data_IF_040548475982
#
_entry.id   IF_040548475982
#
_cell.length_a   1.000
_cell.length_b   1.000
_cell.length_c   1.000
_cell.angle_alpha   90.00
_cell.angle_beta   90.00
_cell.angle_gamma   90.00
#
_symmetry.space_group_name_H-M   'P 1'
#
loop_
_entity.id
_entity.type
_entity.pdbx_description
1 polymer ?
#
# COMPACT_ATOMS: atom_id res chain seq x y z
N UNK A 1 12.76 -3.58 29.46
CA UNK A 1 13.24 -2.40 29.49
C UNK A 1 14.57 -1.94 30.32
N UNK A 2 15.01 -2.06 31.98
CA UNK A 2 16.50 -2.23 32.41
C UNK A 2 17.27 -3.44 32.51
N UNK A 3 17.36 -4.34 31.90
CA UNK A 3 18.20 -5.73 31.99
C UNK A 3 19.38 -5.02 31.71
N UNK A 4 20.48 -5.39 32.09
CA UNK A 4 21.90 -5.52 31.67
C UNK A 4 22.09 -6.26 30.14
N UNK A 5 23.16 -5.20 29.89
CA UNK A 5 23.57 -5.74 28.15
C UNK A 5 23.78 -7.53 28.48
N UNK A 6 24.76 -7.50 29.77
CA UNK A 6 25.11 -9.05 29.52
C UNK A 6 23.95 -10.37 29.66
N UNK A 7 22.62 -9.76 30.53
CA UNK A 7 21.71 -10.38 30.59
C UNK A 7 21.17 -10.64 28.78
N UNK A 8 21.11 -9.49 28.53
CA UNK A 8 20.31 -9.49 26.91
C UNK A 8 20.91 -10.84 26.56
N UNK A 9 22.37 -10.98 26.27
CA UNK A 9 23.38 -12.08 25.40
C UNK A 9 23.29 -13.05 26.24
N UNK A 10 22.46 -13.21 27.50
CA UNK A 10 22.45 -14.94 28.00
C UNK A 10 20.69 -15.11 27.40
N UNK A 11 19.98 -14.25 27.43
CA UNK A 11 18.98 -14.43 27.16
C UNK A 11 18.30 -14.44 25.55
N UNK A 12 18.86 -13.86 25.02
CA UNK A 12 18.92 -14.00 23.64
C UNK A 12 19.81 -15.10 23.18
N UNK A 13 20.71 -15.55 23.93
CA UNK A 13 21.22 -16.77 23.14
C UNK A 13 22.26 -16.43 22.33
N UNK A 14 23.45 -14.86 22.13
CA UNK A 14 23.65 -14.60 21.19
C UNK A 14 25.21 -14.07 21.92
N UNK A 15 26.48 -13.64 20.85
CA UNK A 15 27.42 -12.97 21.11
C UNK A 15 27.83 -11.82 21.07
N UNK A 16 28.57 -11.14 21.30
CA UNK A 16 29.33 -9.56 20.57
C UNK A 16 29.85 -10.06 19.35
N UNK A 17 30.60 -10.75 18.94
CA UNK A 17 31.04 -11.41 17.64
C UNK A 17 29.40 -11.87 16.51
N UNK A 18 28.23 -11.56 17.12
CA UNK A 18 26.53 -11.41 15.71
C UNK A 18 26.17 -13.17 16.13
N UNK A 19 25.81 -13.23 15.26
CA UNK A 19 25.06 -15.00 15.21
C UNK A 19 25.75 -15.39 14.06
N UNK A 20 25.72 -17.20 13.75
CA UNK A 20 26.23 -17.40 12.70
C UNK A 20 24.93 -17.60 11.77
N UNK A 21 25.58 -17.72 10.21
CA UNK A 21 24.51 -17.91 9.17
C UNK A 21 23.19 -19.00 9.44
N UNK A 22 23.52 -19.79 9.87
CA UNK A 22 22.67 -21.05 10.40
C UNK A 22 21.62 -21.24 11.46
N UNK A 23 22.36 -19.87 12.75
CA UNK A 23 21.39 -19.84 13.37
C UNK A 23 20.22 -19.00 13.23
N UNK A 24 20.88 -17.32 12.66
CA UNK A 24 19.57 -16.62 12.10
C UNK A 24 18.86 -17.21 11.03
N UNK A 25 19.15 -18.49 9.88
CA UNK A 25 18.01 -18.94 8.98
C UNK A 25 16.99 -19.98 10.48
N UNK A 26 17.51 -20.74 11.61
CA UNK A 26 16.84 -21.13 12.27
C UNK A 26 15.99 -20.63 12.72
N UNK A 27 16.33 -18.65 13.17
CA UNK A 27 15.57 -18.33 13.52
C UNK A 27 14.38 -17.96 13.38
N UNK A 28 14.80 -17.32 11.62
CA UNK A 28 13.75 -16.99 10.88
C UNK A 28 13.07 -17.47 10.79
N UNK A 29 13.07 -18.79 10.95
CA UNK A 29 11.91 -20.53 10.47
C UNK A 29 10.67 -20.25 12.19
N UNK A 30 11.80 -20.04 12.96
CA UNK A 30 10.61 -19.85 14.22
C UNK A 30 9.90 -18.49 14.15
N UNK A 31 10.82 -17.45 14.67
CA UNK A 31 10.61 -16.31 14.21
C UNK A 31 9.68 -15.52 13.11
N UNK A 32 9.67 -15.84 12.30
CA UNK A 32 9.01 -14.99 10.88
C UNK A 32 10.23 -14.00 9.97
N UNK A 33 9.86 -13.87 9.16
CA UNK A 33 10.76 -12.13 8.99
C UNK A 33 10.32 -11.08 9.71
N UNK A 34 11.18 -10.17 9.93
CA UNK A 34 10.60 -8.55 10.03
C UNK A 34 9.92 -8.28 9.12
N UNK A 35 9.08 -8.52 9.06
CA UNK A 35 7.70 -7.66 8.06
C UNK A 35 6.76 -7.53 9.11
N UNK A 36 5.95 -6.67 8.86
CA UNK A 36 4.57 -6.69 9.54
C UNK A 36 3.72 -7.48 9.17
N UNK A 37 2.93 -8.22 9.13
CA UNK A 37 1.98 -9.52 9.00
C UNK A 37 0.70 -8.60 7.85
N UNK A 38 1.46 -9.02 6.28
CA UNK A 38 0.71 -8.59 5.27
C UNK A 38 -0.81 -9.86 5.31
N UNK A 39 -1.87 -9.03 5.32
CA UNK A 39 -3.45 -9.73 5.24
C UNK A 39 -3.50 -10.17 3.84
N UNK A 40 -3.01 -11.85 4.02
CA UNK A 40 -3.03 -12.10 2.73
C UNK A 40 -4.71 -12.64 2.25
N UNK A 41 -5.50 -11.56 1.53
CA UNK A 41 -6.12 -11.82 1.06
C UNK A 41 -6.01 -13.14 -0.35
N UNK A 42 -7.25 -13.80 0.40
CA UNK A 42 -7.16 -14.80 -0.92
C UNK A 42 -8.23 -14.50 -2.42
N UNK A 43 -6.85 -14.83 -3.33
CA UNK A 43 -7.21 -14.57 -4.72
C UNK A 43 -8.29 -14.66 -5.36
N UNK A 44 -9.17 -15.42 -4.77
CA UNK A 44 -10.31 -15.65 -5.12
C UNK A 44 -11.91 -15.19 -4.24
N UNK A 45 -11.48 -14.48 -3.01
CA UNK A 45 -12.05 -13.40 -2.55
C UNK A 45 -11.47 -12.14 -3.17
N UNK A 46 -10.18 -11.72 -3.62
CA UNK A 46 -10.38 -10.13 -4.41
C UNK A 46 -10.82 -10.62 -5.93
N UNK A 47 -11.60 -11.64 -6.35
CA UNK A 47 -12.07 -11.93 -7.58
C UNK A 47 -13.27 -11.43 -7.48
N UNK A 48 -13.98 -12.13 -6.58
CA UNK A 48 -15.41 -11.71 -6.16
C UNK A 48 -15.43 -10.02 -5.37
N UNK A 49 -14.17 -9.71 -4.93
CA UNK A 49 -14.33 -8.07 -4.88
C UNK A 49 -14.57 -7.53 -5.74
N UNK A 50 -14.07 -7.59 -6.72
CA UNK A 50 -14.14 -7.11 -7.93
C UNK A 50 -16.03 -6.87 -8.68
N UNK A 51 -16.45 -8.61 -7.95
CA UNK A 51 -18.08 -8.42 -8.18
C UNK A 51 -18.58 -7.53 -7.34
N UNK A 52 -18.17 -7.19 -6.62
CA UNK A 52 -19.17 -6.50 -5.53
C UNK A 52 -18.55 -5.07 -5.14
N UNK A 53 -18.78 -3.97 -6.02
CA UNK A 53 -18.45 -2.92 -5.90
C UNK A 53 -19.78 -2.08 -6.19
N UNK A 54 -19.86 -0.70 -6.04
CA UNK A 54 -21.62 0.16 -5.76
C UNK A 54 -21.95 -0.08 -7.56
N UNK A 55 -20.94 0.04 -8.64
CA UNK A 55 -21.71 -0.06 -9.88
C UNK A 55 -21.78 -1.44 -10.57
N UNK A 56 -21.37 -2.36 -9.94
CA UNK A 56 -21.51 -3.74 -10.52
C UNK A 56 -22.96 -4.72 -9.43
N UNK A 57 -23.20 -3.51 -8.39
CA UNK A 57 -24.81 -3.71 -7.29
C UNK A 57 -25.42 -3.29 -8.50
N UNK A 58 -25.12 -2.01 -9.16
CA UNK A 58 -26.27 -1.46 -10.32
C UNK A 58 -26.69 -2.31 -11.03
N UNK A 59 -25.74 -2.90 -12.03
CA UNK A 59 -26.02 -3.73 -12.76
C UNK A 59 -26.21 -5.57 -12.60
N UNK A 60 -25.77 -5.69 -11.57
CA UNK A 60 -26.28 -6.77 -10.67
C UNK A 60 -28.32 -6.48 -10.52
N UNK A 61 -28.47 -5.48 -10.14
CA UNK A 61 -30.09 -5.27 -9.98
C UNK A 61 -30.62 -5.05 -11.63
N UNK A 62 -30.02 -4.75 -12.58
CA UNK A 62 -30.73 -4.55 -14.24
C UNK A 62 -30.69 -6.00 -14.28
N UNK A 63 -29.65 -6.53 -14.29
CA UNK A 63 -29.59 -7.92 -14.20
C UNK A 63 -31.15 -9.13 -13.68
N UNK A 64 -31.39 -8.49 -12.50
CA UNK A 64 -32.54 -9.24 -11.93
C UNK A 64 -34.00 -8.02 -12.52
N UNK A 65 -33.79 -6.90 -12.82
CA UNK A 65 -34.77 -6.32 -13.66
C UNK A 65 -35.05 -7.14 -14.54
N UNK A 66 -34.59 -7.67 -15.79
CA UNK A 66 -34.67 -8.33 -16.89
C UNK A 66 -35.28 -9.81 -17.18
N UNK A 67 -35.24 -10.28 -15.49
CA UNK A 67 -35.66 -11.72 -15.08
C UNK A 67 -37.33 -10.88 -14.49
N UNK A 68 -37.27 -10.54 -13.62
CA UNK A 68 -38.04 -10.12 -13.05
C UNK A 68 -39.22 -9.14 -13.59
N UNK A 69 -38.93 -8.21 -13.85
CA UNK A 69 -40.19 -7.39 -14.73
C UNK A 69 -40.42 -7.67 -16.39
N UNK A 70 -39.49 -8.16 -17.07
CA UNK A 70 -39.53 -8.63 -18.42
C UNK A 70 -40.75 -9.44 -18.20
N UNK A 71 -41.46 -9.97 -17.45
CA UNK A 71 -42.76 -11.12 -16.95
C UNK A 71 -43.77 -10.05 -17.74
N UNK A 72 -44.02 -10.21 -19.12
CA UNK A 72 -45.38 -9.37 -19.75
C UNK A 72 -45.25 -9.86 -21.37
N UNK A 73 -46.67 -9.13 -21.67
CA UNK A 73 -46.92 -9.42 -23.35
C UNK A 73 -46.83 -10.72 -24.28
N UNK A 74 -46.97 -11.93 -23.26
CA UNK A 74 -46.66 -13.28 -24.21
C UNK A 74 -45.49 -14.03 -24.26
N UNK A 75 -44.46 -12.63 -24.27
CA UNK A 75 -43.17 -12.91 -24.10
C UNK A 75 -42.07 -13.87 -23.39
N UNK A 76 -41.48 -14.53 -23.03
CA UNK A 76 -40.41 -15.34 -22.46
C UNK A 76 -39.56 -14.18 -22.02
N UNK A 77 -38.91 -13.75 -20.67
CA UNK A 77 -38.30 -13.07 -19.71
C UNK A 77 -36.88 -13.23 -20.46
N UNK A 78 -36.57 -11.83 -20.54
CA UNK A 78 -35.04 -11.72 -21.48
C UNK A 78 -33.82 -12.54 -20.93
N UNK A 79 -33.79 -13.61 -20.68
CA UNK A 79 -32.84 -14.53 -20.31
C UNK A 79 -31.52 -14.31 -21.14
N UNK A 80 -31.51 -14.01 -22.43
CA UNK A 80 -30.75 -13.58 -23.30
C UNK A 80 -29.89 -11.98 -22.70
N UNK A 81 -30.96 -11.37 -22.71
CA UNK A 81 -29.94 -10.21 -21.82
C UNK A 81 -29.48 -10.30 -20.33
N UNK A 82 -30.28 -10.76 -19.52
CA UNK A 82 -29.27 -11.39 -18.11
C UNK A 82 -28.19 -11.92 -18.36
N UNK A 83 -28.18 -12.91 -19.08
CA UNK A 83 -26.88 -14.26 -19.47
C UNK A 83 -25.99 -13.03 -20.11
N UNK A 84 -26.29 -12.25 -20.84
CA UNK A 84 -25.35 -10.81 -21.84
C UNK A 84 -25.00 -10.01 -20.55
N UNK A 85 -25.44 -9.72 -19.67
CA UNK A 85 -24.91 -9.11 -18.39
C UNK A 85 -24.37 -9.53 -17.39
N UNK A 86 -24.34 -10.88 -17.09
CA UNK A 86 -23.49 -11.94 -16.18
C UNK A 86 -22.50 -12.25 -16.83
N UNK A 87 -22.40 -12.34 -18.19
CA UNK A 87 -21.30 -12.64 -19.16
C UNK A 87 -20.29 -11.20 -18.90
N UNK A 88 -20.88 -10.24 -19.08
CA UNK A 88 -19.79 -8.73 -19.33
C UNK A 88 -19.37 -8.91 -18.08
N UNK A 89 -20.06 -8.63 -16.81
CA UNK A 89 -19.76 -8.78 -15.31
C UNK A 89 -18.62 -9.49 -15.19
N UNK A 90 -18.43 -10.85 -15.42
CA UNK A 90 -17.46 -11.92 -15.73
C UNK A 90 -16.27 -11.67 -16.04
N UNK A 91 -16.24 -11.04 -17.52
CA UNK A 91 -15.74 -10.47 -18.50
C UNK A 91 -15.06 -9.45 -18.06
N UNK A 92 -15.57 -8.23 -17.33
CA UNK A 92 -15.11 -7.05 -16.78
C UNK A 92 -14.07 -7.62 -15.58
N UNK A 93 -14.72 -8.63 -14.49
CA UNK A 93 -14.02 -8.55 -13.23
C UNK A 93 -12.67 -9.71 -13.80
N UNK A 94 -12.85 -10.75 -14.83
CA UNK A 94 -11.15 -11.19 -15.47
C UNK A 94 -10.21 -10.58 -15.66
N UNK A 95 -11.01 -9.51 -17.14
CA UNK A 95 -9.80 -8.43 -17.02
C UNK A 95 -9.05 -7.51 -15.88
N UNK A 96 -10.45 -7.27 -14.69
CA UNK A 96 -9.82 -6.32 -13.91
C UNK A 96 -8.78 -7.22 -12.97
N UNK A 97 -8.94 -8.70 -13.00
CA UNK A 97 -8.45 -8.73 -11.90
C UNK A 97 -6.74 -9.64 -12.68
N UNK A 98 -7.15 -9.84 -13.80
CA UNK A 98 -5.58 -9.91 -14.66
C UNK A 98 -4.93 -8.74 -14.72
N UNK A 99 -5.72 -7.62 -14.99
CA UNK A 99 -4.58 -6.36 -14.98
C UNK A 99 -4.21 -5.57 -13.58
N UNK A 100 -5.35 -6.27 -12.60
CA UNK A 100 -4.93 -5.24 -11.17
C UNK A 100 -3.26 -6.51 -10.64
N UNK A 101 -3.70 -7.83 -10.87
CA UNK A 101 -2.72 -8.69 -10.41
C UNK A 101 -1.56 -8.22 -11.37
N UNK A 102 -1.64 -8.23 -12.20
CA UNK A 102 -0.33 -7.63 -13.10
C UNK A 102 0.34 -6.19 -12.73
N UNK A 103 -0.36 -5.18 -12.87
CA UNK A 103 0.43 -4.65 -12.27
C UNK A 103 0.64 -4.65 -10.36
N UNK A 104 -0.13 -5.02 -9.52
CA UNK A 104 0.46 -5.81 -8.06
C UNK A 104 1.76 -6.31 -8.04
N UNK A 105 2.39 -7.17 -9.39
CA UNK A 105 3.47 -7.79 -9.35
C UNK A 105 4.45 -6.77 -9.64
N UNK A 106 3.83 -6.05 -10.83
CA UNK A 106 5.15 -4.61 -11.30
C UNK A 106 5.53 -3.80 -9.83
N UNK A 107 4.58 -3.73 -9.35
CA UNK A 107 4.37 -2.80 -8.33
C UNK A 107 5.46 -3.12 -7.10
N UNK A 108 5.20 -4.69 -6.94
CA UNK A 108 6.00 -5.40 -6.07
C UNK A 108 7.38 -5.29 -6.20
N UNK A 109 7.69 -5.58 -7.50
CA UNK A 109 8.80 -6.16 -7.96
C UNK A 109 9.96 -4.51 -7.60
N UNK A 110 9.15 -3.32 -7.85
CA UNK A 110 9.44 -2.31 -8.01
C UNK A 110 9.54 -1.96 -6.30
N UNK A 111 8.86 -2.35 -5.21
CA UNK A 111 9.08 -1.95 -4.01
C UNK A 111 9.69 -3.23 -3.54
N UNK A 112 10.48 -4.05 -3.60
CA UNK A 112 11.98 -4.98 -3.29
C UNK A 112 12.62 -4.13 -3.52
N UNK A 113 12.83 -3.32 -4.11
CA UNK A 113 14.06 -2.75 -4.68
C UNK A 113 14.47 -1.59 -3.40
N UNK A 114 13.05 -0.74 -2.68
CA UNK A 114 13.11 -0.22 -1.63
C UNK A 114 13.38 -0.17 -0.65
N UNK A 115 13.42 -2.03 -0.46
CA UNK A 115 13.44 -2.68 0.79
C UNK A 115 14.67 -1.71 1.79
N UNK A 116 14.08 -1.66 3.14
CA UNK A 116 15.12 -1.41 4.53
C UNK A 116 16.38 -2.42 4.06
N UNK A 117 17.05 -1.83 3.98
CA UNK A 117 18.61 -2.39 3.78
C UNK A 117 19.24 -2.36 5.21
N UNK A 118 20.11 -3.13 6.09
CA UNK A 118 20.59 -3.25 6.69
C UNK A 118 21.91 -4.11 7.06
N UNK A 119 23.33 -3.17 7.97
CA UNK A 119 24.08 -4.03 8.22
C UNK A 119 24.54 -4.99 9.25
N UNK A 120 24.48 -6.16 9.12
CA UNK A 120 24.08 -7.00 10.19
C UNK A 120 25.93 -7.85 10.40
N UNK A 121 25.99 -8.38 11.37
CA UNK A 121 27.31 -8.71 11.74
C UNK A 121 27.10 -10.54 12.00
N UNK A 122 27.41 -11.27 10.95
CA UNK A 122 27.25 -12.62 11.06
C UNK A 122 28.39 -13.73 10.50
N UNK A 123 28.57 -14.81 11.23
CA UNK A 123 29.91 -15.19 11.04
C UNK A 123 31.63 -14.33 10.90
N UNK A 124 30.97 -13.52 12.35
CA UNK A 124 32.35 -12.60 12.66
C UNK A 124 32.59 -11.52 11.20
N UNK A 125 31.49 -11.67 9.82
CA UNK A 125 31.83 -10.59 8.95
C UNK A 125 30.47 -9.62 9.23
N UNK A 126 30.58 -8.39 8.86
CA UNK A 126 29.58 -7.02 9.12
C UNK A 126 29.11 -7.59 7.24
N UNK A 127 27.57 -7.77 6.74
CA UNK A 127 27.64 -7.64 5.63
C UNK A 127 26.08 -7.32 5.84
N UNK A 128 25.55 -6.58 4.00
CA UNK A 128 24.50 -5.77 4.29
C UNK A 128 23.46 -6.58 3.59
N UNK A 129 22.39 -6.88 4.15
CA UNK A 129 21.21 -7.71 3.77
C UNK A 129 19.97 -7.24 4.30
N UNK A 130 18.96 -7.37 3.27
CA UNK A 130 17.48 -6.71 3.83
C UNK A 130 17.24 -6.81 5.04
N UNK A 131 16.24 -5.97 5.69
CA UNK A 131 15.64 -5.65 6.84
C UNK A 131 14.79 -6.74 7.69
N UNK A 132 14.39 -7.46 6.21
CA UNK A 132 13.27 -8.48 6.39
C UNK A 132 13.70 -9.96 7.13
N UNK A 133 15.10 -10.30 6.75
CA UNK A 133 15.73 -11.53 7.69
C UNK A 133 16.11 -11.20 8.72
N UNK A 134 16.08 -10.18 9.19
CA UNK A 134 16.17 -9.79 10.71
C UNK A 134 15.70 -10.55 11.86
N UNK A 135 16.37 -11.33 12.96
CA UNK A 135 16.04 -11.69 13.58
C UNK A 135 16.64 -11.43 14.77
N UNK A 136 15.61 -11.35 16.03
CA UNK A 136 15.92 -11.67 17.69
C UNK A 136 17.57 -12.06 18.25
N UNK A 137 18.26 -11.34 18.09
CA UNK A 137 19.64 -11.58 19.17
C UNK A 137 20.73 -11.51 17.84
N UNK A 138 20.22 -10.68 16.32
CA UNK A 138 21.45 -10.46 15.39
C UNK A 138 21.78 -9.16 15.86
N UNK A 139 23.02 -9.09 15.49
CA UNK A 139 23.97 -7.40 15.86
C UNK A 139 24.05 -6.74 14.67
N UNK A 140 23.47 -5.73 14.52
CA UNK A 140 22.95 -4.70 13.55
C UNK A 140 24.19 -3.23 13.81
N UNK A 141 24.65 -3.00 12.77
CA UNK A 141 25.13 -1.26 12.98
C UNK A 141 24.23 -0.10 12.42
N UNK A 142 24.39 0.70 13.50
CA UNK A 142 23.30 2.02 13.25
C UNK A 142 24.05 3.53 12.81
N UNK A 143 24.14 3.76 11.66
CA UNK A 143 25.32 4.88 11.17
C UNK A 143 23.83 6.21 11.16
N UNK A 144 24.34 7.38 10.92
CA UNK A 144 24.22 8.35 10.50
C UNK A 144 23.42 8.29 9.59
N UNK A 145 22.05 8.92 9.33
CA UNK A 145 21.18 8.62 8.40
C UNK A 145 20.22 6.95 8.50
N UNK A 146 20.78 6.17 8.85
CA UNK A 146 19.78 4.84 8.89
C UNK A 146 18.91 5.13 9.81
N UNK A 147 17.32 4.27 9.06
CA UNK A 147 15.96 3.83 9.84
C UNK A 147 16.56 2.77 10.41
N UNK A 148 16.44 2.75 12.10
CA UNK A 148 16.43 1.50 12.90
C UNK A 148 15.48 0.60 12.02
N UNK A 149 15.95 -0.72 12.17
CA UNK A 149 15.10 -1.68 11.31
C UNK A 149 14.21 -2.76 12.25
N UNK A 150 14.18 -2.55 13.37
CA UNK A 150 13.75 -3.93 14.35
C UNK A 150 13.99 -2.80 15.80
N UNK A 151 13.49 -3.05 17.07
CA UNK A 151 13.79 -2.80 18.21
C UNK A 151 15.24 -3.13 18.26
N UNK A 152 15.66 -2.79 19.01
CA UNK A 152 17.29 -2.78 20.03
C UNK A 152 17.52 -2.63 20.82
N UNK A 153 18.98 -2.65 21.47
CA UNK A 153 19.53 -2.38 22.53
C UNK A 153 21.04 -1.63 21.89
N UNK A 154 21.43 -0.66 22.41
CA UNK A 154 22.63 -0.10 22.23
C UNK A 154 23.79 -1.05 22.68
N UNK A 155 24.59 -1.24 22.17
CA UNK A 155 26.23 -1.55 22.74
C UNK A 155 26.97 -0.68 22.86
N UNK A 156 28.17 -0.81 23.33
CA UNK A 156 29.09 0.28 23.93
C UNK A 156 29.41 1.06 22.70
N UNK A 157 29.33 2.33 22.79
CA UNK A 157 30.00 3.17 21.86
C UNK A 157 29.66 4.93 22.55
N UNK A 158 30.07 5.84 21.60
CA UNK A 158 29.29 7.03 21.62
C UNK A 158 27.98 7.09 21.81
N UNK A 159 27.61 8.22 22.69
CA UNK A 159 25.78 7.99 22.30
C UNK A 159 25.33 9.19 20.95
N UNK A 160 24.32 8.20 20.46
CA UNK A 160 23.15 8.35 19.63
C UNK A 160 22.44 9.23 19.60
N UNK A 161 21.77 9.92 18.58
CA UNK A 161 20.65 10.84 18.79
C UNK A 161 19.57 10.39 17.41
N UNK A 162 17.99 10.20 17.95
CA UNK A 162 17.32 9.51 17.37
C UNK A 162 16.39 10.08 17.07
N UNK A 163 15.86 10.44 16.13
CA UNK A 163 14.44 10.79 15.72
C UNK A 163 13.21 10.15 16.01
N UNK A 164 12.59 10.35 16.80
CA UNK A 164 11.56 9.30 17.02
C UNK A 164 9.96 10.31 16.64
N UNK A 165 10.40 10.82 16.06
CA UNK A 165 8.84 12.11 15.44
C UNK A 165 8.12 10.97 14.83
N UNK A 166 7.97 9.85 13.88
CA UNK A 166 7.63 9.30 13.82
C UNK A 166 6.76 8.03 14.41
N UNK A 167 6.98 8.37 15.71
CA UNK A 167 6.56 7.39 16.93
C UNK A 167 5.77 7.75 18.03
N UNK A 168 6.27 8.97 18.36
CA UNK A 168 5.95 9.88 19.53
C UNK A 168 5.03 11.14 19.22
N UNK A 169 5.20 11.75 17.63
CA UNK A 169 4.99 13.04 17.36
C UNK A 169 6.20 14.22 17.82
N UNK A 170 6.92 13.91 18.29
CA UNK A 170 7.72 14.95 19.06
C UNK A 170 8.97 14.39 17.49
N UNK A 171 9.50 15.93 17.09
CA UNK A 171 10.18 16.51 16.08
C UNK A 171 11.59 16.45 16.81
N UNK A 172 12.16 16.64 17.87
CA UNK A 172 13.69 16.96 18.68
C UNK A 172 14.38 15.74 19.08
N UNK A 173 15.16 15.20 18.12
CA UNK A 173 16.15 14.22 18.47
C UNK A 173 16.46 14.16 20.07
N UNK A 174 16.09 12.72 20.40
CA UNK A 174 16.59 12.13 21.79
C UNK A 174 17.64 11.65 21.78
N UNK A 175 18.73 11.62 22.56
CA UNK A 175 19.79 10.87 22.88
C UNK A 175 19.57 9.95 23.72
N UNK A 176 20.43 8.73 23.37
CA UNK A 176 20.02 7.32 23.91
C UNK A 176 21.78 7.11 23.86
N UNK A 177 22.23 6.37 25.22
CA UNK A 177 23.27 6.03 25.54
C UNK A 177 23.11 4.21 25.50
N UNK A 178 24.92 4.10 25.25
CA UNK A 178 24.68 2.58 25.38
C UNK A 178 23.89 2.30 26.34
N UNK A 179 23.43 0.96 25.84
CA UNK A 179 22.49 0.05 26.82
C UNK A 179 20.76 0.62 27.35
N UNK A 180 20.63 1.26 26.54
CA UNK A 180 19.07 2.12 25.89
C UNK A 180 18.66 1.61 25.09
N UNK A 181 16.97 1.48 25.09
CA UNK A 181 16.71 0.86 23.86
C UNK A 181 16.29 1.62 22.82
N UNK A 182 16.49 1.11 21.67
CA UNK A 182 15.79 2.33 20.16
C UNK A 182 14.66 0.99 19.65
N UNK A 183 13.70 1.87 19.15
CA UNK A 183 12.77 1.54 18.69
C UNK A 183 12.56 1.91 16.68
N UNK A 184 12.13 0.42 16.87
CA UNK A 184 11.94 0.40 15.18
C UNK A 184 11.44 1.46 14.42
N UNK A 185 11.71 2.37 13.10
CA UNK A 185 11.15 3.28 12.37
C UNK A 185 11.18 4.35 13.01
N UNK A 186 12.60 4.52 13.97
CA UNK A 186 13.20 5.83 14.14
C UNK A 186 14.39 6.23 13.63
N UNK A 187 14.73 7.44 13.45
CA UNK A 187 15.97 7.62 12.31
C UNK A 187 17.06 8.31 12.84
N UNK A 188 18.03 7.76 12.69
CA UNK A 188 19.28 8.33 13.57
C UNK A 188 19.60 9.59 12.84
N UNK A 189 20.14 10.63 13.71
CA UNK A 189 20.55 11.73 13.17
C UNK A 189 21.61 11.98 13.70
N UNK A 190 22.45 11.52 14.30
CA UNK A 190 23.77 12.11 15.00
C UNK A 190 24.50 10.77 15.52
N UNK A 191 25.60 10.14 14.81
CA UNK A 191 26.35 9.25 15.75
C UNK A 191 26.26 8.11 14.83
N UNK A 192 27.12 7.28 15.53
CA UNK A 192 27.09 5.61 14.68
C UNK A 192 27.48 4.78 16.24
N UNK A 193 26.83 3.64 16.30
CA UNK A 193 26.89 2.58 17.23
C UNK A 193 26.49 0.84 16.63
N UNK A 194 27.09 0.07 17.51
CA UNK A 194 26.33 -1.01 17.47
C UNK A 194 24.86 -1.45 18.28
N UNK A 195 24.48 -2.16 17.53
CA UNK A 195 22.73 -2.58 18.94
C UNK A 195 22.71 -4.13 18.45
N UNK A 196 22.07 -4.57 19.41
CA UNK A 196 21.59 -5.99 19.61
C UNK A 196 20.23 -5.76 19.06
N UNK A 197 19.36 -6.72 18.68
CA UNK A 197 18.00 -6.41 18.02
C UNK A 197 17.32 -7.43 19.07
N UNK A 198 16.12 -6.95 19.47
CA UNK A 198 15.76 -7.57 20.58
C UNK A 198 14.68 -8.35 20.12
N UNK A 199 13.51 -7.65 19.45
CA UNK A 199 12.12 -7.69 18.80
C UNK A 199 12.28 -7.44 17.20
N UNK A 200 11.27 -8.31 16.13
CA UNK A 200 11.17 -8.18 15.09
C UNK A 200 9.86 -7.55 14.83
N UNK A 201 9.29 -7.00 13.62
CA UNK A 201 8.39 -7.61 12.92
C UNK A 201 7.20 -6.81 13.76
N UNK A 202 6.21 -7.00 14.00
CA UNK A 202 4.55 -6.93 14.75
C UNK A 202 5.23 -7.03 16.38
N UNK A 203 5.94 -7.34 17.01
CA UNK A 203 6.39 -7.82 17.83
C UNK A 203 7.06 -6.65 18.48
N UNK A 204 7.55 -5.72 17.90
CA UNK A 204 8.14 -3.95 18.03
C UNK A 204 7.03 -3.36 18.72
N UNK A 205 7.34 -2.14 19.41
CA UNK A 205 6.69 -1.23 19.90
C UNK A 205 5.64 -0.38 18.55
N UNK A 206 6.74 -0.04 17.69
CA UNK A 206 5.99 0.44 16.17
C UNK A 206 5.02 -0.60 15.95
N UNK A 207 5.24 -2.35 15.66
CA UNK A 207 4.21 -3.34 15.00
C UNK A 207 3.15 -3.31 16.09
N UNK A 208 3.54 -3.57 17.31
CA UNK A 208 2.26 -3.22 18.48
C UNK A 208 1.63 -2.11 17.80
N UNK A 209 1.71 -1.14 17.59
CA UNK A 209 1.00 0.09 17.60
C UNK A 209 0.27 0.04 16.11
N UNK A 210 1.04 -0.21 14.95
CA UNK A 210 0.64 -0.61 14.08
C UNK A 210 -0.46 -1.17 13.71
N UNK A 211 -0.26 -2.16 14.62
CA UNK A 211 -1.54 -3.43 14.54
C UNK A 211 -2.81 -2.76 15.04
N UNK A 212 -2.79 -1.87 15.98
CA UNK A 212 -3.69 -1.01 16.68
C UNK A 212 -4.52 -0.26 15.76
N UNK A 213 -3.66 0.38 14.81
CA UNK A 213 -4.29 1.62 14.05
C UNK A 213 -4.70 1.22 12.75
N UNK A 214 -4.47 -0.20 12.35
CA UNK A 214 -5.09 -0.77 10.79
C UNK A 214 -6.11 -0.90 10.68
N UNK A 215 -7.21 -0.69 11.77
CA UNK A 215 -8.79 -0.41 11.86
C UNK A 215 -9.24 0.62 11.14
N UNK A 216 -8.36 1.88 10.71
CA UNK A 216 -8.21 3.69 10.53
C UNK A 216 -8.45 2.99 9.02
N UNK A 217 -9.29 2.95 8.21
CA UNK A 217 -9.73 3.04 7.18
C UNK A 217 -9.75 4.35 6.49
N UNK A 218 -8.77 5.31 6.33
CA UNK A 218 -8.94 6.34 5.77
C UNK A 218 -9.20 6.01 4.17
N UNK A 219 -10.14 6.38 3.83
CA UNK A 219 -10.58 6.44 2.24
C UNK A 219 -9.80 7.21 1.59
N UNK A 220 -8.50 7.16 0.59
CA UNK A 220 -7.71 8.06 -0.11
C UNK A 220 -8.63 8.98 -1.03
N UNK A 221 -7.89 9.87 -1.57
CA UNK A 221 -8.56 11.00 -2.68
C UNK A 221 -8.94 10.76 -3.59
N UNK A 222 -7.89 9.20 -4.29
CA UNK A 222 -8.33 8.86 -5.62
C UNK A 222 -9.86 8.04 -5.35
N UNK A 223 -10.27 7.39 -4.47
CA UNK A 223 -11.11 6.81 -3.82
C UNK A 223 -12.57 7.60 -3.98
N UNK A 224 -12.45 8.63 -2.94
CA UNK A 224 -13.32 10.01 -3.33
C UNK A 224 -13.81 10.70 -4.29
N UNK A 225 -12.38 10.92 -5.26
CA UNK A 225 -12.90 11.02 -6.55
C UNK A 225 -13.57 9.84 -7.22
N UNK A 226 -13.50 8.71 -7.24
CA UNK A 226 -13.67 7.24 -8.29
C UNK A 226 -15.45 7.64 -7.77
N UNK A 227 -15.60 7.70 -6.48
CA UNK A 227 -17.16 7.22 -5.92
C UNK A 227 -17.89 8.70 -6.24
N UNK A 228 -16.74 9.74 -6.55
CA UNK A 228 -17.85 11.25 -6.39
C UNK A 228 -18.29 10.92 -8.24
N UNK A 229 -17.33 10.73 -9.25
CA UNK A 229 -17.65 10.14 -10.36
C UNK A 229 -19.08 9.34 -10.40
N UNK A 230 -18.92 7.84 -9.89
CA UNK A 230 -19.43 7.10 -10.21
C UNK A 230 -21.14 7.16 -9.33
N UNK A 231 -21.00 8.13 -8.37
CA UNK A 231 -22.87 8.07 -7.67
C UNK A 231 -22.97 9.65 -8.76
N UNK A 232 -21.56 10.55 -9.69
CA UNK A 232 -22.49 11.33 -10.32
C UNK A 232 -23.51 10.50 -11.68
N UNK A 233 -22.62 9.36 -11.96
CA UNK A 233 -23.37 8.59 -13.50
C UNK A 233 -24.69 7.54 -12.40
N UNK A 234 -24.60 7.42 -11.59
CA UNK A 234 -25.97 6.71 -10.91
C UNK A 234 -27.04 7.61 -10.71
N UNK A 235 -26.85 8.90 -9.94
CA UNK A 235 -27.43 9.58 -9.91
C UNK A 235 -27.91 10.31 -11.01
N UNK A 236 -27.33 10.89 -12.58
CA UNK A 236 -27.78 10.67 -14.11
C UNK A 236 -28.92 9.62 -14.26
N UNK A 237 -28.25 8.33 -14.04
CA UNK A 237 -29.39 7.01 -14.28
C UNK A 237 -30.38 7.28 -13.99
N UNK A 238 -30.56 7.39 -12.49
CA UNK A 238 -31.65 7.58 -11.84
C UNK A 238 -32.97 8.94 -12.13
N UNK A 239 -31.97 9.99 -12.28
CA UNK A 239 -32.61 10.73 -13.10
C UNK A 239 -33.44 10.55 -14.41
N UNK A 240 -32.46 10.08 -15.12
CA UNK A 240 -32.95 9.31 -16.41
C UNK A 240 -34.34 8.73 -16.54
N UNK A 241 -34.23 7.68 -15.44
CA UNK A 241 -35.41 6.73 -15.38
C UNK A 241 -36.26 7.23 -14.81
N UNK A 242 -36.49 8.67 -14.18
CA UNK A 242 -37.53 8.26 -13.46
C UNK A 242 -38.19 9.03 -14.56
N UNK A 243 -37.48 10.12 -15.46
CA UNK A 243 -38.29 10.63 -16.50
C UNK A 243 -38.55 10.56 -17.66
N UNK A 244 -38.10 9.11 -17.75
CA UNK A 244 -38.06 8.04 -19.11
C UNK A 244 -39.51 7.47 -18.54
N UNK A 245 -39.70 7.04 -17.04
CA UNK A 245 -40.93 6.87 -16.54
C UNK A 245 -41.67 7.39 -16.73
N UNK A 246 -41.82 8.97 -15.95
CA UNK A 246 -42.84 9.93 -16.36
C UNK A 246 -43.53 10.14 -17.86
N UNK A 247 -42.88 10.21 -18.85
CA UNK A 247 -42.90 10.35 -19.98
C UNK A 247 -43.53 9.14 -20.80
N UNK A 248 -43.16 7.91 -20.48
CA UNK A 248 -43.59 6.73 -21.61
C UNK A 248 -44.85 6.35 -21.01
N UNK A 249 -45.23 6.54 -19.72
CA UNK A 249 -46.63 6.07 -18.98
C UNK A 249 -47.27 6.71 -19.12
N UNK A 250 -47.63 7.67 -18.46
CA UNK A 250 -48.68 8.81 -18.25
C UNK A 250 -49.04 9.10 -19.61
N UNK A 251 -48.15 9.56 -20.18
CA UNK A 251 -47.69 10.75 -21.69
C UNK A 251 -47.98 10.06 -22.89
N UNK A 252 -46.92 8.87 -22.96
CA UNK A 252 -46.97 8.35 -24.07
C UNK A 252 -48.11 6.53 -24.21
N UNK A 253 -48.23 6.32 -22.94
CA UNK A 253 -49.59 5.65 -22.85
C UNK A 253 -49.00 3.96 -23.51
N UNK A 254 -47.07 4.00 -23.07
CA UNK A 254 -46.47 2.79 -23.74
C UNK A 254 -47.23 1.67 -23.00
N UNK A 255 -46.75 0.61 -23.93
CA UNK A 255 -46.97 -0.85 -22.93
C UNK A 255 -45.77 -0.62 -22.00
N UNK A 256 -45.76 -1.88 -20.78
CA UNK A 256 -45.20 -2.08 -19.76
C UNK A 256 -43.83 -2.38 -20.02
N UNK A 257 -44.02 -3.43 -21.25
CA UNK A 257 -42.78 -4.16 -21.25
C UNK A 257 -41.72 -3.34 -22.53
N UNK A 258 -42.36 -2.44 -23.25
CA UNK A 258 -41.60 -1.86 -24.05
C UNK A 258 -40.99 -0.77 -23.20
N UNK A 259 -41.54 -0.36 -22.28
CA UNK A 259 -40.81 0.75 -21.08
C UNK A 259 -39.22 0.17 -20.09
N UNK A 260 -39.77 -1.40 -19.42
CA UNK A 260 -38.82 -2.14 -18.83
C UNK A 260 -37.30 -2.04 -19.81
N UNK A 261 -37.59 -2.50 -21.52
CA UNK A 261 -36.63 -2.44 -22.32
C UNK A 261 -36.03 -1.42 -22.43
N UNK A 262 -36.53 -0.08 -22.55
CA UNK A 262 -35.92 1.42 -22.37
C UNK A 262 -34.70 1.46 -21.28
N UNK A 263 -35.30 1.32 -19.93
CA UNK A 263 -34.94 0.99 -18.62
C UNK A 263 -33.51 0.84 -18.31
N UNK A 264 -33.57 -0.61 -19.33
CA UNK A 264 -32.87 -1.49 -18.87
C UNK A 264 -31.63 -0.91 -20.07
N UNK A 265 -31.52 -0.33 -20.99
CA UNK A 265 -30.25 -0.24 -21.89
C UNK A 265 -30.42 1.21 -21.23
N UNK A 266 -30.71 2.42 -20.61
CA UNK A 266 -30.40 2.94 -19.64
C UNK A 266 -29.49 2.48 -18.70
N UNK A 267 -29.93 1.42 -18.10
CA UNK A 267 -28.92 1.14 -16.83
C UNK A 267 -27.79 0.48 -17.15
N UNK A 268 -27.65 -0.74 -18.49
CA UNK A 268 -26.26 -1.02 -19.12
C UNK A 268 -25.47 -0.09 -20.01
N UNK A 269 -26.36 1.01 -20.85
CA UNK A 269 -25.11 1.76 -21.23
C UNK A 269 -24.84 2.51 -20.56
N UNK A 270 -25.27 3.27 -19.34
CA UNK A 270 -25.14 4.26 -18.24
C UNK A 270 -24.29 4.12 -17.18
N UNK A 271 -23.94 2.93 -17.01
CA UNK A 271 -22.44 2.61 -15.66
C UNK A 271 -21.47 2.43 -16.77
N UNK A 272 -20.38 3.31 -16.15
CA UNK A 272 -18.78 3.13 -17.00
C UNK A 272 -18.39 2.00 -15.92
N UNK A 273 -18.93 0.88 -16.03
CA UNK A 273 -17.81 -0.23 -15.17
C UNK A 273 -16.85 -0.32 -15.11
N UNK A 274 -15.71 -0.20 -16.63
CA UNK A 274 -14.64 0.09 -16.69
C UNK A 274 -13.78 0.58 -16.22
N UNK A 275 -14.39 1.65 -16.16
CA UNK A 275 -13.38 3.42 -15.54
C UNK A 275 -12.89 2.87 -14.04
N UNK A 276 -13.08 2.21 -12.82
CA UNK A 276 -12.23 2.30 -11.39
C UNK A 276 -11.06 1.15 -12.33
N UNK A 277 -11.09 0.27 -13.22
CA UNK A 277 -10.14 -0.75 -13.95
C UNK A 277 -9.21 -0.05 -14.52
N UNK A 278 -9.44 1.00 -15.68
CA UNK A 278 -8.87 1.55 -16.42
C UNK A 278 -7.68 2.81 -15.60
N UNK A 279 -8.37 2.90 -14.57
CA UNK A 279 -7.55 4.40 -14.14
C UNK A 279 -6.57 3.59 -13.50
N UNK A 280 -6.72 2.48 -12.27
CA UNK A 280 -5.93 1.28 -11.71
C UNK A 280 -4.32 0.98 -12.64
N UNK A 281 -5.12 0.56 -13.73
CA UNK A 281 -3.56 -0.23 -14.70
C UNK A 281 -3.59 1.57 -15.09
N UNK A 282 -4.15 2.45 -15.36
CA UNK A 282 -3.23 3.89 -16.08
C UNK A 282 -2.26 4.04 -15.05
N UNK A 283 -2.49 3.90 -13.68
CA UNK A 283 -1.66 4.35 -12.76
C UNK A 283 -0.36 3.66 -12.20
N UNK A 284 -1.17 1.97 -12.06
CA UNK A 284 0.59 1.32 -12.45
C UNK A 284 1.26 1.15 -13.58
N UNK A 285 0.63 1.73 -14.76
CA UNK A 285 1.98 2.06 -16.07
C UNK A 285 2.40 2.93 -15.60
N UNK A 286 1.96 3.99 -15.15
CA UNK A 286 2.69 5.39 -15.14
C UNK A 286 3.58 5.27 -13.63
N UNK A 287 3.28 4.71 -13.04
CA UNK A 287 4.37 4.22 -11.98
C UNK A 287 5.55 3.32 -12.57
N UNK A 288 5.51 2.49 -13.17
CA UNK A 288 6.08 1.92 -13.81
C UNK A 288 7.32 2.55 -14.75
N UNK A 289 6.67 3.36 -15.45
CA UNK A 289 7.45 4.42 -16.72
C UNK A 289 8.55 5.01 -15.85
N UNK A 290 7.54 5.71 -14.52
CA UNK A 290 8.42 6.50 -13.40
C UNK A 290 9.66 5.89 -13.43
N UNK A 291 9.59 4.25 -12.40
CA UNK A 291 10.55 3.83 -12.39
C UNK A 291 11.61 3.84 -13.76
N UNK A 292 11.10 3.42 -15.06
CA UNK A 292 12.56 3.86 -15.86
C UNK A 292 12.86 4.80 -15.79
N UNK A 293 12.34 6.02 -15.47
CA UNK A 293 13.27 6.85 -15.02
C UNK A 293 14.06 7.08 -13.87
N UNK A 294 13.89 6.46 -12.94
CA UNK A 294 14.80 6.35 -11.83
C UNK A 294 13.71 6.94 -10.85
N UNK A 295 12.54 7.14 -10.87
CA UNK A 295 11.59 7.52 -9.63
C UNK A 295 10.65 6.97 -9.40
N UNK A 296 10.89 6.45 -8.28
CA UNK A 296 10.42 5.29 -7.60
C UNK A 296 8.74 5.62 -6.67
N UNK A 297 7.58 5.36 -7.35
CA UNK A 297 6.76 5.59 -6.66
C UNK A 297 6.16 4.53 -5.50
N UNK A 298 6.72 5.17 -4.28
CA UNK A 298 5.91 4.25 -3.23
C UNK A 298 4.71 4.05 -2.97
N UNK A 299 3.77 4.91 -3.26
CA UNK A 299 2.37 5.36 -3.71
C UNK A 299 1.58 5.36 -4.68
N UNK A 300 0.70 4.63 -5.01
CA UNK A 300 0.51 4.73 -6.59
C UNK A 300 -0.01 6.35 -6.74
N UNK A 301 -1.05 6.87 -5.87
CA UNK A 301 -1.90 7.95 -5.52
C UNK A 301 -0.70 9.39 -5.85
N UNK A 302 0.31 8.96 -5.34
CA UNK A 302 1.37 9.79 -5.49
C UNK A 302 1.67 10.43 -7.03
N UNK A 303 1.37 9.94 -8.21
CA UNK A 303 1.31 10.43 -9.68
C UNK A 303 0.01 11.80 -9.37
N UNK A 304 -1.09 11.00 -9.21
CA UNK A 304 -1.85 12.46 -9.20
C UNK A 304 -1.77 13.67 -8.69
N UNK A 305 -0.91 13.17 -6.84
CA UNK A 305 -0.62 14.36 -5.72
C UNK A 305 0.62 15.04 -6.79
N UNK A 306 1.86 14.06 -7.37
CA UNK A 306 2.82 15.34 -8.07
C UNK A 306 2.24 15.92 -9.21
N UNK A 307 1.09 15.53 -10.40
CA UNK A 307 0.44 16.35 -10.80
C UNK A 307 -0.23 17.00 -10.70
N UNK A 308 -0.89 17.65 -9.60
CA UNK A 308 -1.72 18.75 -8.69
C UNK A 308 -0.24 19.19 -8.26
N UNK A 309 0.77 19.23 -8.04
CA UNK A 309 2.12 20.15 -7.64
C UNK A 309 2.12 21.79 -7.77
N UNK A 310 1.49 22.41 -6.93
CA UNK A 310 1.20 23.76 -7.04
C UNK A 310 3.25 24.34 -6.49
N UNK A 311 3.42 23.92 -5.34
CA UNK A 311 5.03 24.25 -4.76
C UNK A 311 5.93 22.91 -4.59
N UNK A 312 7.02 22.88 -4.98
CA UNK A 312 7.98 22.18 -4.41
C UNK A 312 9.08 22.79 -3.71
N UNK A 313 9.00 22.38 -2.47
CA UNK A 313 9.93 22.10 -1.49
C UNK A 313 11.09 21.95 -1.96
N UNK A 314 12.26 22.37 -2.24
CA UNK A 314 13.28 21.28 -2.19
C UNK A 314 14.36 21.80 -1.26
N UNK A 315 14.89 20.43 -1.00
CA UNK A 315 16.30 20.68 0.27
C UNK A 315 17.66 21.30 -0.56
N UNK A 316 18.19 22.12 -0.29
CA UNK A 316 19.43 22.44 -0.81
C UNK A 316 20.28 21.63 -0.78
N UNK A 317 20.75 20.98 0.32
CA UNK A 317 21.82 20.18 0.26
C UNK A 317 21.68 18.99 -0.21
N UNK A 318 22.25 18.26 -0.96
CA UNK A 318 22.22 16.80 -1.49
C UNK A 318 20.96 16.64 -3.03
N UNK A 319 20.26 17.96 -2.84
CA UNK A 319 19.31 17.92 -3.56
C UNK A 319 19.21 18.62 -5.18
N UNK A 320 19.45 20.05 -4.80
CA UNK A 320 19.88 21.21 -5.99
C UNK A 320 21.69 21.65 -6.28
N UNK A 321 22.43 20.68 -4.97
CA UNK A 321 23.62 20.73 -4.81
C UNK A 321 24.47 19.21 -5.30
N UNK A 322 25.39 18.84 -5.86
CA UNK A 322 26.22 17.38 -5.68
C UNK A 322 26.98 17.10 -4.07
N UNK A 323 26.35 17.75 -3.10
CA UNK A 323 26.44 17.47 -2.19
C UNK A 323 28.22 17.46 -1.84
N UNK A 324 28.91 17.81 -2.84
CA UNK A 324 30.66 17.89 -3.18
C UNK A 324 30.91 19.00 -3.28
N UNK A 325 31.96 19.39 -2.22
CA UNK A 325 32.19 20.94 -1.60
C UNK A 325 33.22 20.80 -2.38
N UNK A 326 33.35 22.00 -3.46
CA UNK A 326 34.18 22.31 -4.25
C UNK A 326 34.90 23.38 -3.82
N UNK A 327 36.63 23.56 -3.82
CA UNK A 327 37.13 25.07 -3.10
C UNK A 327 37.62 25.89 -4.73
N UNK A 328 37.06 27.29 -4.35
CA UNK A 328 37.82 28.01 -6.05
C UNK A 328 39.33 28.55 -5.51
N UNK A 329 39.82 27.39 -6.49
CA UNK A 329 41.85 27.64 -6.80
C UNK A 329 42.21 29.33 -6.05
N UNK A 330 41.04 30.65 -7.11
CA UNK A 330 41.38 31.47 -7.25
C UNK A 330 41.41 32.64 -6.18
N UNK A 331 40.46 31.79 -5.00
CA UNK A 331 40.82 32.13 -3.69
C UNK A 331 41.56 32.02 -2.69
N UNK A 332 42.08 30.86 -2.93
CA UNK A 332 43.90 30.11 -2.36
C UNK A 332 44.91 30.91 -2.73
N UNK A 333 45.04 31.87 -3.69
CA UNK A 333 46.52 32.48 -4.03
C UNK A 333 46.29 34.08 -3.93
#
# INVERSE_FOLDING_TARGET
ENIPIDEVFQQLKCTKEGLSSEEGEKRLQIFGPNKLEEITESKLLKFLGFMWNPLSWVMESAAIMAIVLANGGGKPPDWQDFTGIMVLLVINSTISFIEENNAGNAAAALMAGLAPKTKVLRDGKWSEQEAEILVPGDVISIKLGDIVPADARLLEGDPLKIDQSALTGESLPVTRNPGDEVFSGSTCKQGEIEAVVIATGVHTFFGKAAHLVDSTNNVGHFQKVLTSIGNFCICSIAVGMLIEIIVMYPIQHRAYRDGIDNLLVLLIGGIPIAMPTVLSVTMAIGSHRLSQQGAITKRMTAIEEMAGMDVLCSDKTGTLTLNKLTVDKTLIE
#
